data_IF_620948727807
#
_entry.id   IF_620948727807
#
_cell.length_a   1.000
_cell.length_b   1.000
_cell.length_c   1.000
_cell.angle_alpha   90.00
_cell.angle_beta   90.00
_cell.angle_gamma   90.00
#
_symmetry.space_group_name_H-M   'P 1'
#
loop_
_entity.id
_entity.type
_entity.pdbx_description
1 polymer ?
#
# COMPACT_ATOMS: atom_id res chain seq x y z
N UNK A 1 -38.73 -8.92 5.44
CA UNK A 1 -39.55 -7.58 5.60
C UNK A 1 -39.13 -6.62 5.31
N UNK A 2 -38.80 -5.37 4.89
CA UNK A 2 -38.12 -3.92 4.97
C UNK A 2 -37.00 -3.74 6.09
N UNK A 3 -37.82 -4.01 7.07
CA UNK A 3 -36.95 -3.98 8.45
C UNK A 3 -35.99 -4.42 8.31
N UNK A 4 -35.69 -5.95 7.75
CA UNK A 4 -34.83 -7.07 7.24
C UNK A 4 -33.55 -6.45 6.65
N UNK A 5 -34.31 -6.13 5.54
CA UNK A 5 -33.44 -5.32 4.54
C UNK A 5 -32.54 -3.89 4.98
N UNK A 6 -33.02 -3.11 5.69
CA UNK A 6 -32.78 -2.11 6.47
C UNK A 6 -31.87 -1.93 7.69
N UNK A 7 -31.80 -3.11 8.06
CA UNK A 7 -30.98 -3.80 9.53
C UNK A 7 -29.47 -4.38 9.08
N UNK A 8 -30.10 -4.87 7.61
CA UNK A 8 -28.31 -5.55 7.11
C UNK A 8 -27.90 -4.49 6.20
N UNK A 9 -28.42 -3.56 5.70
CA UNK A 9 -28.12 -2.14 4.91
C UNK A 9 -26.69 -1.75 6.00
N UNK A 10 -27.29 -1.03 7.15
CA UNK A 10 -26.97 -0.96 8.64
C UNK A 10 -25.73 -1.67 9.03
N UNK A 11 -25.98 -3.05 9.14
CA UNK A 11 -24.55 -3.36 9.40
C UNK A 11 -23.61 -3.30 8.73
N UNK A 12 -23.43 -3.75 7.19
CA UNK A 12 -22.78 -3.72 6.09
C UNK A 12 -21.94 -2.11 5.96
N UNK A 13 -22.87 -0.66 6.12
CA UNK A 13 -22.61 0.79 5.76
C UNK A 13 -21.28 0.82 7.42
N UNK A 14 -21.90 0.21 8.77
CA UNK A 14 -20.95 0.27 9.93
C UNK A 14 -19.99 -0.18 10.05
N UNK A 15 -19.82 -1.60 8.65
CA UNK A 15 -18.56 -2.45 9.04
C UNK A 15 -17.60 -1.66 7.78
N UNK A 16 -18.19 -1.42 6.95
CA UNK A 16 -17.11 -0.43 5.72
C UNK A 16 -16.35 0.88 6.61
N UNK A 17 -17.56 1.53 7.36
CA UNK A 17 -17.19 2.71 8.08
C UNK A 17 -16.22 2.76 9.45
N UNK A 18 -16.07 1.51 9.84
CA UNK A 18 -14.70 0.84 10.85
C UNK A 18 -13.48 0.60 10.01
N UNK A 19 -13.66 -0.11 9.07
CA UNK A 19 -12.83 -0.34 8.25
C UNK A 19 -11.85 1.28 7.30
N UNK A 20 -12.85 1.60 7.18
CA UNK A 20 -12.06 3.31 6.40
C UNK A 20 -11.86 3.62 7.79
N UNK A 21 -11.85 3.57 8.65
CA UNK A 21 -11.55 4.70 10.25
C UNK A 21 -9.92 4.05 10.06
N UNK A 22 -10.49 2.34 10.58
CA UNK A 22 -8.59 1.99 9.99
C UNK A 22 -7.88 2.44 9.43
N UNK A 23 -7.94 2.34 8.42
CA UNK A 23 -6.87 2.83 7.07
C UNK A 23 -6.80 4.16 7.26
N UNK A 24 -7.35 5.07 7.72
CA UNK A 24 -7.32 6.73 7.69
C UNK A 24 -6.45 6.55 9.30
N UNK A 25 -6.48 5.41 10.08
CA UNK A 25 -5.84 5.57 11.11
C UNK A 25 -4.05 4.60 10.72
N UNK A 26 -4.03 4.30 9.77
CA UNK A 26 -2.88 3.61 9.46
C UNK A 26 -2.88 2.15 9.71
N UNK A 27 -4.30 1.48 10.16
CA UNK A 27 -4.33 0.14 10.62
C UNK A 27 -4.41 -0.55 9.15
N UNK A 28 -3.94 -1.37 8.04
CA UNK A 28 -4.06 -1.79 7.05
C UNK A 28 -4.51 -3.25 7.06
N UNK A 29 -4.69 -3.95 8.38
CA UNK A 29 -4.64 -5.07 8.57
C UNK A 29 -6.12 -5.42 8.75
N UNK A 30 -7.30 -4.63 8.56
CA UNK A 30 -8.83 -4.48 8.15
C UNK A 30 -9.14 -4.41 6.92
N UNK A 31 -9.93 -5.95 7.05
CA UNK A 31 -11.37 -5.71 5.66
C UNK A 31 -12.11 -6.04 5.79
N UNK A 32 -12.93 -5.52 4.85
CA UNK A 32 -15.02 -5.59 4.94
C UNK A 32 -15.31 -6.94 5.05
N UNK A 33 -15.87 -7.71 6.12
CA UNK A 33 -15.56 -9.21 5.57
C UNK A 33 -17.82 -9.45 5.97
N UNK A 34 -18.06 -8.11 5.99
CA UNK A 34 -20.14 -8.48 5.89
C UNK A 34 -20.36 -9.20 4.40
N UNK A 35 -21.47 -10.01 4.41
CA UNK A 35 -22.31 -10.16 3.03
C UNK A 35 -22.90 -9.46 2.46
N UNK A 36 -22.51 -9.07 1.19
CA UNK A 36 -22.88 -8.38 0.35
C UNK A 36 -23.48 -8.44 -0.60
N UNK A 37 -24.37 -7.72 -1.79
CA UNK A 37 -24.84 -8.25 -2.84
C UNK A 37 -25.17 -6.97 -3.59
N UNK A 38 -24.78 -6.75 -5.07
CA UNK A 38 -25.19 -5.55 -5.80
C UNK A 38 -24.07 -4.67 -5.71
N UNK A 39 -24.84 -3.15 -5.24
CA UNK A 39 -23.99 -1.71 -5.09
C UNK A 39 -23.16 -2.17 -4.01
N UNK A 40 -23.44 -2.25 -2.99
CA UNK A 40 -22.73 -3.01 -1.80
C UNK A 40 -21.71 -4.00 -2.19
N UNK A 41 -22.00 -4.78 -1.95
CA UNK A 41 -20.23 -5.78 -2.82
C UNK A 41 -19.36 -5.08 -3.62
N UNK A 42 -19.99 -4.24 -4.73
CA UNK A 42 -19.10 -3.26 -5.18
C UNK A 42 -18.39 -2.32 -4.51
N UNK A 43 -19.13 -1.78 -3.37
CA UNK A 43 -18.47 -0.68 -2.99
C UNK A 43 -17.27 -1.47 -1.56
N UNK A 44 -17.41 -2.76 -1.12
CA UNK A 44 -16.59 -3.96 -0.57
C UNK A 44 -15.56 -3.91 -1.42
N UNK A 45 -15.99 -4.40 -2.54
CA UNK A 45 -14.95 -4.89 -3.11
C UNK A 45 -13.66 -3.86 -4.07
N UNK A 46 -14.40 -2.61 -3.99
CA UNK A 46 -13.63 -1.27 -4.03
C UNK A 46 -12.81 -1.35 -3.32
N UNK A 47 -13.35 -0.88 -1.68
CA UNK A 47 -12.73 -0.96 -0.34
C UNK A 47 -11.39 -1.65 0.21
N UNK A 48 -12.11 -2.58 -0.42
CA UNK A 48 -10.88 -3.86 0.26
C UNK A 48 -9.33 -3.98 -0.66
N UNK A 49 -10.21 -3.63 -1.87
CA UNK A 49 -8.64 -3.62 -3.00
C UNK A 49 -8.16 -2.19 -2.71
N UNK A 50 -8.59 -1.41 -2.41
CA UNK A 50 -7.47 -0.11 -1.92
C UNK A 50 -6.69 -0.63 -0.72
N UNK A 51 -7.59 -1.16 0.29
CA UNK A 51 -6.56 -1.69 1.23
C UNK A 51 -5.90 -3.04 0.83
N UNK A 52 -5.68 -3.38 0.08
CA UNK A 52 -4.68 -3.97 -0.33
C UNK A 52 -3.33 -3.94 -0.76
N UNK A 53 -3.91 -2.83 -2.04
CA UNK A 53 -2.93 -1.99 -2.34
C UNK A 53 -2.28 -0.80 -1.79
N UNK A 54 -2.69 -0.33 -0.49
CA UNK A 54 -2.06 0.38 0.37
C UNK A 54 -1.09 -0.20 1.26
N UNK A 55 -1.34 -1.50 1.69
CA UNK A 55 -0.76 -2.39 2.60
C UNK A 55 0.35 -2.84 1.42
N UNK A 56 0.45 -3.29 0.45
CA UNK A 56 1.00 -4.17 -0.47
C UNK A 56 2.74 -2.98 -0.69
N UNK A 57 2.02 -1.72 -0.96
CA UNK A 57 2.54 -0.67 -1.45
C UNK A 57 3.85 -0.24 0.10
N UNK A 58 2.79 -0.24 1.63
CA UNK A 58 3.53 0.20 2.37
C UNK A 58 4.69 -0.83 3.16
N UNK A 59 4.61 -2.21 2.72
CA UNK A 59 5.09 -3.26 2.62
C UNK A 59 6.50 -2.79 1.79
N UNK A 60 6.16 -2.55 0.76
CA UNK A 60 7.10 -2.60 -0.37
C UNK A 60 8.18 -1.27 0.12
N UNK A 61 7.42 -0.39 -0.05
CA UNK A 61 8.14 0.99 0.62
C UNK A 61 9.64 0.86 2.03
N UNK A 62 8.64 0.22 2.75
CA UNK A 62 8.63 0.12 4.36
C UNK A 62 10.92 -1.19 3.48
N UNK A 63 10.31 -2.08 2.40
CA UNK A 63 11.41 -3.20 2.70
C UNK A 63 12.87 -2.23 2.09
N UNK A 64 12.49 -1.54 0.73
CA UNK A 64 13.11 -0.98 -0.02
C UNK A 64 14.22 0.35 0.79
N UNK A 65 13.51 0.90 1.55
CA UNK A 65 13.87 1.47 3.01
C UNK A 65 14.83 0.80 3.72
N UNK A 66 14.71 -0.10 4.17
CA UNK A 66 15.70 -1.38 4.86
C UNK A 66 17.03 -1.69 4.00
N UNK A 67 16.54 -2.16 2.94
CA UNK A 67 17.71 -2.52 2.12
C UNK A 67 18.37 -1.55 1.48
N UNK A 68 17.85 -0.40 1.40
CA UNK A 68 19.48 0.35 0.58
C UNK A 68 19.45 1.41 1.41
N UNK A 69 18.84 1.62 2.18
CA UNK A 69 19.19 2.73 3.53
C UNK A 69 20.02 2.13 4.42
N UNK A 70 19.46 0.88 5.31
CA UNK A 70 19.90 0.39 6.32
C UNK A 70 20.88 -0.32 6.51
N UNK A 71 20.82 -1.45 5.18
CA UNK A 71 21.48 -2.71 5.35
C UNK A 71 22.74 -2.54 3.94
N UNK A 72 22.37 -1.38 3.24
CA UNK A 72 23.21 -0.99 2.14
C UNK A 72 23.23 -2.24 0.74
N UNK A 73 22.20 -2.70 0.84
CA UNK A 73 21.75 -3.66 -0.29
C UNK A 73 21.66 -2.69 -0.70
N UNK A 74 22.47 -2.18 -2.34
CA UNK A 74 22.63 -1.07 -3.20
C UNK A 74 21.08 -1.66 -4.28
N UNK A 75 20.10 -1.08 -5.31
CA UNK A 75 19.84 -1.85 -6.43
C UNK A 75 18.54 -2.35 -5.92
N UNK A 76 18.19 -2.32 -4.44
CA UNK A 76 16.72 -2.60 -4.78
C UNK A 76 15.83 -1.80 -5.13
N UNK A 77 14.69 -1.90 -5.38
CA UNK A 77 13.50 -1.55 -5.86
C UNK A 77 12.33 -2.04 -5.38
N UNK A 78 11.31 -1.26 -5.52
CA UNK A 78 9.52 -1.47 -5.46
C UNK A 78 9.28 -2.31 -6.18
N UNK A 79 8.51 -3.13 -5.85
CA UNK A 79 7.34 -4.08 -6.72
C UNK A 79 6.23 -4.04 -6.35
N UNK A 80 5.30 -3.14 -6.66
CA UNK A 80 3.58 -3.36 -5.80
C UNK A 80 3.08 -3.95 -7.13
N UNK A 81 2.17 -5.13 -7.23
CA UNK A 81 1.13 -5.72 -8.28
C UNK A 81 0.14 -4.71 -8.12
N UNK A 82 -0.48 -4.44 -9.41
CA UNK A 82 -1.75 -3.76 -9.96
C UNK A 82 -1.93 -2.34 -9.31
N UNK A 83 -0.97 -1.70 -8.95
CA UNK A 83 -0.55 -0.19 -8.84
C UNK A 83 -1.15 0.63 -10.32
N UNK A 84 -1.63 1.49 -9.94
CA UNK A 84 -1.79 2.63 -11.35
C UNK A 84 -2.43 3.77 -11.14
N UNK A 85 -2.35 4.67 -12.04
CA UNK A 85 -2.08 6.40 -11.66
C UNK A 85 -1.08 6.70 -10.22
N UNK A 86 -1.65 7.52 -9.05
CA UNK A 86 -1.02 8.15 -8.21
C UNK A 86 -0.50 7.01 -7.30
N UNK A 87 -0.56 5.77 -7.32
CA UNK A 87 -0.09 4.53 -6.52
C UNK A 87 1.27 4.45 -7.04
N UNK A 88 1.51 4.08 -8.61
CA UNK A 88 2.72 3.72 -10.10
C UNK A 88 3.20 4.89 -9.49
N UNK A 89 2.94 5.97 -9.43
CA UNK A 89 3.93 7.33 -9.43
C UNK A 89 4.66 7.47 -7.94
N UNK A 90 3.70 6.84 -7.34
CA UNK A 90 4.46 7.21 -5.81
C UNK A 90 5.83 5.80 -5.69
N UNK A 91 5.16 4.59 -6.13
CA UNK A 91 6.09 3.64 -6.47
C UNK A 91 7.14 3.55 -7.33
N UNK A 92 7.12 4.35 -8.45
CA UNK A 92 8.17 4.96 -9.18
C UNK A 92 8.99 5.74 -8.79
N UNK A 93 8.50 6.81 -8.00
CA UNK A 93 9.02 7.85 -6.81
C UNK A 93 10.34 6.76 -6.12
N UNK A 94 9.62 6.05 -5.34
CA UNK A 94 10.76 5.43 -4.15
C UNK A 94 11.31 5.28 -5.56
N UNK A 95 11.48 4.56 -6.39
CA UNK A 95 12.41 3.39 -7.15
C UNK A 95 13.51 4.39 -7.73
N UNK A 96 12.98 5.88 -8.21
CA UNK A 96 14.14 6.88 -8.57
C UNK A 96 14.70 7.12 -7.18
N UNK A 97 14.38 7.04 -6.22
CA UNK A 97 15.38 7.74 -4.96
C UNK A 97 16.23 5.99 -4.72
N UNK A 98 15.97 5.07 -4.59
CA UNK A 98 16.74 3.90 -3.85
C UNK A 98 17.79 3.98 -5.16
N UNK A 99 17.69 4.28 -6.93
CA UNK A 99 18.52 4.19 -7.57
C UNK A 99 19.65 5.52 -7.63
N UNK A 100 19.03 6.15 -7.16
CA UNK A 100 20.05 7.78 -6.73
C UNK A 100 20.84 7.30 -5.56
N UNK A 101 20.58 6.89 -4.24
CA UNK A 101 21.07 6.19 -3.33
C UNK A 101 22.83 5.42 -3.91
N UNK A 102 21.90 4.38 -4.47
CA UNK A 102 22.68 3.40 -4.96
C UNK A 102 23.68 3.92 -5.83
N UNK A 103 23.19 4.48 -6.82
CA UNK A 103 24.72 5.72 -7.97
C UNK A 103 25.41 6.25 -6.87
N UNK A 104 25.08 6.71 -5.61
CA UNK A 104 25.90 7.78 -5.13
C UNK A 104 26.60 7.31 -4.17
N UNK A 105 26.43 6.18 -3.89
CA UNK A 105 27.14 5.22 -3.01
C UNK A 105 28.65 4.39 -3.87
N UNK A 106 28.13 4.01 -4.45
CA UNK A 106 28.55 3.40 -5.77
C UNK A 106 29.88 4.77 -6.13
N UNK A 107 29.61 5.69 -6.19
CA UNK A 107 30.35 6.75 -6.47
C UNK A 107 31.49 6.97 -5.59
N UNK A 108 30.77 7.24 -4.36
CA UNK A 108 31.92 7.37 -3.42
C UNK A 108 33.11 5.98 -3.32
N UNK A 109 32.30 5.05 -3.33
CA UNK A 109 33.00 3.86 -3.15
C UNK A 109 34.18 3.85 -4.21
N UNK A 110 33.95 4.30 -5.07
CA UNK A 110 34.82 3.72 -6.35
C UNK A 110 36.00 5.02 -6.19
N UNK A 111 35.70 6.58 -6.18
CA UNK A 111 36.50 7.41 -5.43
C UNK A 111 37.46 7.04 -4.06
N UNK A 112 36.89 6.79 -3.26
CA UNK A 112 37.68 6.09 -1.75
C UNK A 112 38.66 5.35 -1.94
N UNK A 113 38.31 3.83 -3.28
CA UNK A 113 39.81 3.09 -3.65
C UNK A 113 40.55 3.64 -4.61
N UNK A 114 40.53 4.82 -5.08
CA UNK A 114 41.42 5.28 -5.60
C UNK A 114 42.46 6.69 -5.42
N UNK A 115 42.08 6.39 -4.37
CA UNK A 115 43.52 7.38 -3.26
C UNK A 115 44.09 6.75 -2.21
#
# INVERSE_FOLDING_TARGET
SVNGMANNLTLQVRNIAEVTTAVARGDLSKKITVDAKGEILELVTTVNTMVDQLSAFADEVTRVARDVGTEGNLGGQARVPGVTGIWKDLSDNVNIMANNLTSQVRGISQVATAV
#
